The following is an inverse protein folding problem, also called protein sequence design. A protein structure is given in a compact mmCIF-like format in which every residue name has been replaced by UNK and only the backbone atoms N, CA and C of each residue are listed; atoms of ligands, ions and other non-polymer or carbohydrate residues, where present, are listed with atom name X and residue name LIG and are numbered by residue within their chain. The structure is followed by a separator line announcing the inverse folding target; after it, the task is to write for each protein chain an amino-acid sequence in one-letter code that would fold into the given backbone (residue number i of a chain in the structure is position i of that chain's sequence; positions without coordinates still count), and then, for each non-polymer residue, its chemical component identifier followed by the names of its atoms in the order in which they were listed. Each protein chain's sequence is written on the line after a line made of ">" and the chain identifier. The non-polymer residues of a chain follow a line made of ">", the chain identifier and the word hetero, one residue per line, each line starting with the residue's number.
data_IF_573865983869
#
_entry.id   IF_573865983869
#
_cell.length_a   1.000
_cell.length_b   1.000
_cell.length_c   1.000
_cell.angle_alpha   90.00
_cell.angle_beta   90.00
_cell.angle_gamma   90.00
#
_symmetry.space_group_name_H-M   'P 1'
#
loop_
_entity.id
_entity.type
_entity.pdbx_description
1 polymer ?
#
# COMPACT_ATOMS: atom_id res chain seq x y z
N UNK A 1 -43.01 -10.00 -13.76
CA UNK A 1 -41.73 -10.17 -14.49
C UNK A 1 -40.59 -9.15 -13.82
N UNK A 2 -40.79 -8.67 -12.38
CA UNK A 2 -40.52 -7.50 -11.93
C UNK A 2 -39.39 -7.06 -11.24
N UNK A 3 -39.30 -8.35 -10.02
CA UNK A 3 -38.16 -8.39 -9.20
C UNK A 3 -36.47 -8.90 -9.31
N UNK A 4 -36.72 -9.37 -10.67
CA UNK A 4 -35.31 -9.53 -10.77
C UNK A 4 -34.50 -8.22 -11.43
N UNK A 5 -34.82 -7.42 -12.11
CA UNK A 5 -34.67 -6.17 -12.59
C UNK A 5 -34.21 -5.08 -11.14
N UNK A 6 -34.98 -5.35 -10.49
CA UNK A 6 -34.72 -4.55 -9.55
C UNK A 6 -33.64 -4.83 -8.74
N UNK A 7 -32.79 -6.23 -8.86
CA UNK A 7 -31.98 -6.61 -8.01
C UNK A 7 -30.79 -6.48 -8.89
N UNK A 8 -30.88 -6.37 -10.23
CA UNK A 8 -29.77 -5.82 -10.89
C UNK A 8 -29.15 -4.39 -11.13
N UNK A 9 -30.63 -3.69 -10.89
CA UNK A 9 -30.38 -2.50 -11.14
C UNK A 9 -29.51 -1.69 -9.87
N UNK A 10 -29.74 -2.50 -8.64
CA UNK A 10 -29.17 -2.35 -7.04
C UNK A 10 -27.48 -2.49 -7.24
N UNK A 11 -27.13 -3.41 -7.81
CA UNK A 11 -25.72 -4.26 -7.96
C UNK A 11 -24.69 -3.11 -9.23
N UNK A 12 -25.65 -2.19 -9.59
CA UNK A 12 -25.04 -1.59 -11.05
C UNK A 12 -24.58 -0.10 -10.30
N UNK A 13 -25.17 0.30 -9.15
CA UNK A 13 -25.49 1.41 -8.59
C UNK A 13 -24.59 2.22 -7.31
N UNK A 14 -24.70 0.65 -6.51
CA UNK A 14 -23.73 0.40 -5.24
C UNK A 14 -22.74 -0.25 -5.51
N UNK A 15 -22.08 -0.48 -6.70
CA UNK A 15 -20.77 -0.84 -6.86
C UNK A 15 -20.15 -0.01 -7.74
N UNK A 16 -20.72 1.17 -8.19
CA UNK A 16 -20.12 2.07 -9.06
C UNK A 16 -19.55 3.41 -8.07
N UNK A 17 -20.22 4.01 -7.02
CA UNK A 17 -19.71 4.80 -6.29
C UNK A 17 -18.89 5.29 -5.59
N UNK A 18 -18.63 3.75 -4.16
CA UNK A 18 -16.95 3.73 -3.52
C UNK A 18 -15.73 3.31 -4.32
N UNK A 19 -16.42 2.76 -5.62
CA UNK A 19 -15.09 2.85 -6.24
C UNK A 19 -14.43 3.78 -7.02
N UNK A 20 -15.60 5.25 -7.35
CA UNK A 20 -15.17 6.24 -7.88
C UNK A 20 -14.62 7.35 -7.20
N UNK A 21 -15.03 7.11 -5.32
CA UNK A 21 -14.90 7.86 -4.38
C UNK A 21 -13.11 7.02 -4.33
N UNK A 22 -12.69 6.03 -4.18
CA UNK A 22 -11.19 5.94 -4.21
C UNK A 22 -10.80 5.99 -5.10
N UNK A 23 -11.00 6.28 -6.01
CA UNK A 23 -9.81 6.16 -7.36
C UNK A 23 -9.93 7.75 -7.47
N UNK A 24 -10.68 8.83 -6.78
CA UNK A 24 -11.04 10.25 -6.86
C UNK A 24 -9.85 10.28 -5.25
N UNK A 25 -10.12 9.84 -4.65
CA UNK A 25 -8.97 10.25 -3.40
C UNK A 25 -7.54 9.59 -4.07
N UNK A 26 -7.00 9.21 -4.67
CA UNK A 26 -5.77 7.70 -4.75
C UNK A 26 -5.26 9.08 -6.52
N UNK A 27 -6.22 10.05 -7.22
CA UNK A 27 -5.76 10.56 -7.77
C UNK A 27 -5.63 12.26 -7.71
N UNK A 28 -6.59 12.00 -6.36
CA UNK A 28 -6.10 13.94 -5.52
C UNK A 28 -4.61 13.58 -4.85
N UNK A 29 -3.99 12.57 -4.37
CA UNK A 29 -2.82 12.15 -3.50
C UNK A 29 -2.15 12.03 -4.58
N UNK A 30 -2.04 11.51 -5.57
CA UNK A 30 -0.99 11.15 -7.18
C UNK A 30 -0.54 12.83 -7.67
N UNK A 31 -1.47 13.61 -7.56
CA UNK A 31 -1.29 14.98 -8.18
C UNK A 31 -0.36 16.01 -6.81
N UNK A 32 -1.09 15.85 -5.53
CA UNK A 32 -0.02 16.61 -4.26
C UNK A 32 0.87 16.01 -4.62
N UNK A 33 1.42 14.45 -4.74
CA UNK A 33 2.50 13.68 -4.38
C UNK A 33 3.46 14.17 -5.85
N UNK A 34 2.98 14.04 -6.58
CA UNK A 34 3.52 14.52 -8.26
C UNK A 34 4.45 15.98 -8.23
N UNK A 35 3.26 16.74 -7.43
CA UNK A 35 3.57 18.43 -7.18
C UNK A 35 5.44 18.20 -6.67
N UNK A 36 4.87 17.70 -4.98
CA UNK A 36 6.06 17.46 -4.30
C UNK A 36 7.47 17.11 -4.80
N UNK A 37 7.28 15.45 -5.59
CA UNK A 37 8.66 15.38 -5.93
C UNK A 37 9.04 16.57 -7.57
N UNK A 38 8.40 16.53 -8.09
CA UNK A 38 9.30 17.80 -9.22
C UNK A 38 9.33 18.80 -8.86
N UNK A 39 9.11 19.58 -7.81
CA UNK A 39 10.21 20.70 -6.90
C UNK A 39 11.54 19.87 -6.95
N UNK A 40 12.38 18.86 -6.38
CA UNK A 40 13.51 18.00 -6.33
C UNK A 40 14.12 17.45 -7.63
N UNK A 41 13.08 16.87 -8.65
CA UNK A 41 13.02 16.14 -9.60
C UNK A 41 13.06 16.88 -10.91
N UNK A 42 14.28 17.52 -11.92
CA UNK A 42 13.85 17.52 -13.15
C UNK A 42 13.86 17.02 -14.55
N UNK A 43 14.17 15.79 -14.63
CA UNK A 43 13.85 14.93 -15.16
C UNK A 43 12.76 13.88 -14.71
N UNK A 44 12.55 12.51 -16.13
CA UNK A 44 11.90 11.69 -16.17
C UNK A 44 10.94 11.23 -14.91
N UNK A 45 9.82 11.85 -14.32
CA UNK A 45 9.44 11.43 -13.20
C UNK A 45 7.99 10.42 -13.93
N UNK A 46 8.47 8.84 -12.86
CA UNK A 46 7.62 7.62 -12.55
C UNK A 46 7.41 7.04 -11.26
N UNK A 47 6.01 6.97 -10.84
CA UNK A 47 5.80 6.72 -9.67
C UNK A 47 4.44 5.59 -10.03
N UNK A 48 3.77 5.11 -8.99
CA UNK A 48 2.37 4.08 -8.72
C UNK A 48 1.95 4.67 -7.18
N UNK A 49 0.50 5.79 -7.46
CA UNK A 49 0.22 6.49 -6.44
C UNK A 49 -0.43 5.43 -5.39
N UNK A 50 -1.03 4.22 -6.43
CA UNK A 50 -1.79 3.39 -5.65
C UNK A 50 -0.80 2.48 -4.58
N UNK A 51 0.24 1.90 -5.32
CA UNK A 51 1.80 1.31 -4.75
C UNK A 51 1.73 2.08 -3.47
N UNK A 52 1.53 3.29 -3.56
CA UNK A 52 2.37 4.40 -2.19
C UNK A 52 0.77 4.64 -1.03
N UNK A 53 0.12 4.54 -1.48
CA UNK A 53 -1.16 4.34 -0.91
C UNK A 53 -1.08 3.16 0.14
N UNK A 54 -1.42 1.92 -0.64
CA UNK A 54 -1.33 0.72 0.19
C UNK A 54 -0.45 0.57 0.94
N UNK A 55 1.00 1.18 0.91
CA UNK A 55 2.26 1.00 1.86
C UNK A 55 1.84 1.98 3.01
N UNK A 56 1.18 3.19 2.78
CA UNK A 56 0.82 4.23 3.62
C UNK A 56 -0.11 3.50 4.80
N UNK A 57 -1.32 2.81 4.06
CA UNK A 57 -2.28 2.08 4.97
C UNK A 57 -1.74 1.08 5.51
N UNK A 58 -0.96 -0.12 5.11
CA UNK A 58 -0.12 -1.06 6.01
C UNK A 58 0.54 -0.14 7.03
N UNK A 59 0.97 0.99 7.18
CA UNK A 59 1.67 1.68 8.47
C UNK A 59 0.69 1.90 9.24
N UNK A 60 -0.51 2.70 8.75
CA UNK A 60 -1.84 3.10 9.33
C UNK A 60 -2.30 2.05 10.19
N UNK A 61 -2.31 0.61 9.46
CA UNK A 61 -2.70 -0.21 10.55
C UNK A 61 -1.80 -0.22 11.98
N UNK A 62 -0.59 -0.07 12.09
CA UNK A 62 0.09 0.00 13.00
C UNK A 62 -0.20 1.42 13.69
N UNK A 63 -0.19 2.18 13.00
CA UNK A 63 -0.03 3.69 13.81
C UNK A 63 -1.20 4.37 14.55
N UNK A 64 -0.90 4.87 16.04
CA UNK A 64 -2.01 5.92 16.68
C UNK A 64 -2.52 7.43 16.63
N UNK A 65 -3.16 7.77 17.24
CA UNK A 65 -3.00 9.30 17.69
C UNK A 65 -2.98 9.93 16.13
N UNK A 66 -1.43 11.14 16.61
CA UNK A 66 -1.42 11.91 15.42
C UNK A 66 -0.54 11.39 14.17
N UNK A 67 -0.15 10.31 13.99
CA UNK A 67 0.65 9.82 13.09
C UNK A 67 -0.40 8.91 11.97
N UNK A 68 -1.61 8.39 12.40
CA UNK A 68 -2.79 8.05 12.22
C UNK A 68 -3.56 8.91 11.54
N UNK A 69 -4.03 10.05 12.43
CA UNK A 69 -4.47 11.08 11.47
C UNK A 69 -3.97 12.02 10.69
N UNK A 70 -2.32 11.68 10.81
CA UNK A 70 -1.73 12.73 9.52
C UNK A 70 -1.23 11.53 8.46
N UNK A 71 -1.59 10.47 8.58
CA UNK A 71 -1.60 9.33 7.30
C UNK A 71 -2.94 9.57 6.39
N UNK A 72 -3.93 9.63 7.29
CA UNK A 72 -5.63 9.18 6.79
C UNK A 72 -5.85 10.88 6.12
N UNK A 73 -5.17 12.16 6.92
CA UNK A 73 -5.51 13.09 5.69
C UNK A 73 -4.74 13.39 4.35
N UNK A 74 -3.21 13.05 4.83
CA UNK A 74 -2.61 12.73 3.72
C UNK A 74 -3.20 11.77 2.10
N UNK A 75 -3.99 10.62 2.47
CA UNK A 75 -4.98 10.25 1.89
C UNK A 75 -5.99 10.55 1.37
N UNK A 76 -6.54 11.46 2.10
CA UNK A 76 -7.46 12.01 2.00
C UNK A 76 -9.11 11.32 1.78
N UNK A 77 -8.68 10.74 3.25
CA UNK A 77 -9.69 9.28 3.62
C UNK A 77 -10.55 10.34 4.84
N UNK A 78 -12.04 10.36 4.62
CA UNK A 78 -12.94 11.24 5.26
C UNK A 78 -13.40 9.86 6.59
N UNK A 79 -14.08 10.60 8.12
CA UNK A 79 -14.15 9.65 9.06
C UNK A 79 -15.74 8.97 8.79
N UNK A 80 -15.80 8.60 7.57
CA UNK A 80 -17.25 8.25 7.38
C UNK A 80 -17.36 6.40 7.35
N UNK A 81 -18.34 5.91 7.91
CA UNK A 81 -18.13 4.57 8.17
C UNK A 81 -17.93 3.81 7.18
N UNK A 82 -16.37 2.91 7.56
CA UNK A 82 -16.01 1.35 6.90
C UNK A 82 -15.98 1.79 5.35
N UNK A 83 -15.45 1.87 4.43
CA UNK A 83 -15.75 1.96 2.78
C UNK A 83 -15.24 0.50 2.58
N UNK A 84 -16.19 -0.07 1.93
CA UNK A 84 -16.23 -1.52 1.67
C UNK A 84 -15.14 -2.16 0.86
N UNK A 85 -14.53 -2.76 1.10
CA UNK A 85 -13.16 -3.49 0.54
C UNK A 85 -13.98 -3.78 -0.71
N UNK A 86 -12.64 -3.14 -1.64
CA UNK A 86 -12.36 -2.98 -3.28
C UNK A 86 -11.77 -4.53 -3.24
N UNK A 87 -12.30 -5.70 -3.69
CA UNK A 87 -11.37 -6.85 -4.38
C UNK A 87 -11.32 -5.98 -6.34
N UNK A 88 -9.84 -6.32 -5.96
CA UNK A 88 -8.96 -5.77 -7.17
C UNK A 88 -8.15 -6.89 -7.88
N UNK A 89 -8.71 -7.65 -8.73
CA UNK A 89 -7.48 -8.52 -8.72
C UNK A 89 -6.47 -7.78 -9.77
N UNK A 90 -5.31 -7.25 -9.09
CA UNK A 90 -3.91 -6.77 -9.63
C UNK A 90 -3.12 -7.51 -9.19
N UNK A 91 -1.72 -8.08 -9.62
CA UNK A 91 -0.34 -8.55 -9.68
C UNK A 91 0.10 -7.72 -8.67
N UNK A 92 -0.32 -7.13 -7.18
CA UNK A 92 0.80 -6.13 -6.80
C UNK A 92 1.02 -7.29 -5.34
N UNK A 93 2.15 -7.00 -5.02
CA UNK A 93 3.26 -7.70 -4.32
C UNK A 93 3.36 -7.07 -3.42
N UNK A 94 3.29 -6.89 -1.92
CA UNK A 94 3.51 -6.36 -0.77
C UNK A 94 4.23 -7.17 0.18
N UNK A 95 4.67 -6.52 1.12
CA UNK A 95 6.05 -7.39 1.80
C UNK A 95 5.98 -6.47 3.58
N UNK A 96 5.98 -7.50 4.23
CA UNK A 96 6.62 -6.57 5.52
C UNK A 96 7.98 -7.46 5.87
N UNK A 97 9.07 -6.31 6.52
CA UNK A 97 10.24 -7.03 6.49
C UNK A 97 10.66 -6.94 7.97
N UNK A 98 10.65 -8.06 8.94
CA UNK A 98 10.73 -7.63 10.37
C UNK A 98 11.50 -8.03 10.97
N UNK A 99 12.85 -7.25 12.21
CA UNK A 99 13.46 -7.29 12.71
C UNK A 99 13.51 -8.63 13.62
N UNK A 100 14.20 -9.40 13.40
CA UNK A 100 14.13 -11.20 14.06
C UNK A 100 14.58 -10.72 15.57
N UNK A 101 14.02 -11.40 16.32
CA UNK A 101 13.98 -11.04 17.90
C UNK A 101 12.97 -10.16 18.64
N UNK A 102 12.60 -9.16 17.38
CA UNK A 102 11.02 -8.19 17.59
C UNK A 102 9.75 -8.63 17.78
N UNK A 103 9.29 -8.54 18.65
CA UNK A 103 7.71 -8.98 19.10
C UNK A 103 6.71 -7.93 18.59
N UNK A 104 6.39 -8.02 17.12
CA UNK A 104 4.78 -7.64 16.39
C UNK A 104 3.95 -8.11 17.22
N UNK A 105 2.86 -7.09 17.18
CA UNK A 105 1.55 -7.60 17.98
C UNK A 105 0.91 -8.23 16.76
N UNK A 106 0.37 -9.56 16.89
CA UNK A 106 -0.33 -10.09 16.12
C UNK A 106 -1.63 -9.60 15.62
N UNK A 107 -2.47 -8.56 16.33
CA UNK A 107 -3.45 -7.77 15.80
C UNK A 107 -2.64 -7.01 14.38
N UNK A 108 -1.97 -6.58 14.21
CA UNK A 108 -1.18 -5.91 12.94
C UNK A 108 -0.73 -6.72 11.98
N UNK A 109 0.01 -7.82 12.43
CA UNK A 109 0.08 -8.97 11.63
C UNK A 109 -0.50 -9.69 10.45
N UNK A 110 -1.71 -9.37 11.57
CA UNK A 110 -3.26 -10.38 10.88
C UNK A 110 -3.35 -9.55 10.12
N UNK A 111 -3.68 -7.98 10.22
CA UNK A 111 -4.27 -7.23 9.34
C UNK A 111 -3.47 -6.81 8.32
N UNK A 112 -2.37 -7.13 7.92
CA UNK A 112 -1.61 -6.94 7.15
C UNK A 112 -1.61 -7.95 6.17
N UNK A 113 -1.92 -9.18 6.60
CA UNK A 113 -2.16 -10.69 5.70
C UNK A 113 -3.23 -10.82 4.95
N UNK A 114 -4.07 -9.98 5.76
CA UNK A 114 -5.76 -10.00 5.42
C UNK A 114 -5.94 -8.90 4.11
N UNK A 115 -5.94 -7.77 4.74
CA UNK A 115 -6.50 -6.37 3.61
C UNK A 115 -5.03 -6.27 3.10
N UNK A 116 -3.99 -6.81 2.73
CA UNK A 116 -2.75 -6.34 1.58
C UNK A 116 -2.33 -7.21 0.89
N UNK A 117 -2.40 -8.38 1.46
CA UNK A 117 -2.02 -10.10 1.46
C UNK A 117 -0.15 -10.05 1.14
N UNK A 118 0.15 -9.46 2.14
CA UNK A 118 1.50 -8.88 2.35
C UNK A 118 2.58 -9.85 2.98
N UNK A 119 3.15 -10.40 1.97
CA UNK A 119 4.32 -11.19 2.53
C UNK A 119 5.00 -11.18 4.23
N UNK A 120 5.03 -11.81 5.19
CA UNK A 120 5.71 -11.20 6.12
C UNK A 120 6.80 -12.12 6.44
N UNK A 121 7.70 -11.48 6.82
CA UNK A 121 9.53 -12.10 6.56
C UNK A 121 10.17 -11.19 7.63
N UNK A 122 10.42 -12.26 8.44
CA UNK A 122 11.83 -12.13 9.40
C UNK A 122 13.05 -11.47 8.44
N UNK A 123 13.85 -10.75 9.20
CA UNK A 123 15.41 -10.64 8.40
C UNK A 123 16.00 -10.16 9.99
N UNK A 124 17.73 -10.27 9.84
CA UNK A 124 18.63 -9.65 10.60
C UNK A 124 19.00 -8.05 10.27
N UNK A 125 18.49 -7.07 10.45
CA UNK A 125 18.67 -5.73 9.68
C UNK A 125 20.14 -5.18 10.02
N UNK A 126 21.00 -6.21 11.21
CA UNK A 126 22.04 -5.75 11.82
C UNK A 126 23.21 -6.57 10.88
N UNK A 127 22.74 -7.66 9.81
CA UNK A 127 23.31 -8.04 8.58
C UNK A 127 23.20 -6.82 7.53
N UNK A 128 23.58 -5.81 7.45
CA UNK A 128 22.87 -5.11 6.33
C UNK A 128 23.08 -5.30 4.70
N UNK A 129 24.42 -6.08 4.67
CA UNK A 129 24.78 -6.49 3.35
C UNK A 129 23.43 -7.96 3.06
N UNK A 130 23.26 -8.59 3.80
CA UNK A 130 22.67 -9.75 3.17
C UNK A 130 20.32 -9.23 3.58
N UNK A 131 20.69 -8.24 4.13
CA UNK A 131 19.24 -7.98 4.10
C UNK A 131 18.93 -7.01 2.59
N UNK A 132 19.62 -6.44 2.25
CA UNK A 132 19.83 -5.72 1.07
C UNK A 132 19.76 -6.69 -0.45
N UNK A 133 20.77 -7.12 -0.03
CA UNK A 133 20.38 -8.82 -1.16
C UNK A 133 19.00 -9.37 -1.01
N UNK A 134 18.72 -9.61 -0.18
CA UNK A 134 17.69 -10.29 0.15
C UNK A 134 16.17 -9.59 0.06
N UNK A 135 15.97 -8.45 0.41
CA UNK A 135 15.19 -7.59 -0.18
C UNK A 135 15.51 -7.84 -1.83
N UNK A 136 15.94 -6.78 -2.51
CA UNK A 136 16.52 -6.84 -3.86
C UNK A 136 16.22 -7.82 -4.37
N UNK A 137 16.50 -8.88 -3.88
CA UNK A 137 16.31 -10.00 -4.95
C UNK A 137 14.94 -10.34 -4.98
N UNK A 138 14.07 -10.57 -3.42
CA UNK A 138 12.59 -10.34 -3.96
C UNK A 138 12.23 -9.42 -4.66
N UNK A 139 12.14 -8.07 -4.41
CA UNK A 139 11.82 -7.39 -5.26
C UNK A 139 11.88 -7.38 -7.03
N UNK A 140 13.08 -7.66 -7.18
CA UNK A 140 13.53 -8.06 -9.04
C UNK A 140 12.58 -9.60 -9.03
N UNK A 141 12.42 -10.55 -8.46
CA UNK A 141 11.83 -11.50 -8.54
C UNK A 141 9.66 -11.18 -8.90
N UNK A 142 9.70 -10.45 -7.94
CA UNK A 142 8.11 -9.66 -8.18
C UNK A 142 7.74 -8.58 -9.44
N UNK A 143 8.85 -8.22 -9.92
CA UNK A 143 8.69 -7.55 -10.89
C UNK A 143 9.48 -7.70 -12.43
N UNK A 144 9.54 -9.23 -12.44
CA UNK A 144 9.88 -10.27 -13.57
C UNK A 144 11.49 -9.48 -13.98
N UNK A 145 12.30 -9.27 -13.23
CA UNK A 145 13.88 -8.81 -13.53
C UNK A 145 13.80 -6.78 -13.58
N UNK A 146 12.93 -6.24 -13.90
CA UNK A 146 12.57 -5.31 -14.05
C UNK A 146 13.00 -4.04 -13.11
N UNK A 147 13.33 -4.08 -11.46
CA UNK A 147 13.73 -3.56 -10.58
C UNK A 147 14.66 -4.20 -10.11
N UNK A 148 15.67 -4.07 -10.21
CA UNK A 148 17.09 -4.52 -9.80
C UNK A 148 17.60 -3.58 -8.80
N UNK A 149 18.65 -3.95 -7.78
CA UNK A 149 19.85 -4.05 -7.11
C UNK A 149 18.94 -2.63 -6.12
N UNK A 150 18.06 -2.70 -5.74
CA UNK A 150 16.65 -1.54 -5.24
C UNK A 150 17.21 -0.92 -3.95
N UNK A 151 17.88 -1.93 -3.53
CA UNK A 151 18.39 -1.44 -1.76
C UNK A 151 20.01 -1.84 -1.88
N UNK A 152 20.62 -1.07 -0.97
CA UNK A 152 22.53 -0.59 -1.04
C UNK A 152 22.06 -1.29 0.73
N UNK A 153 23.67 -1.88 1.24
CA UNK A 153 23.79 -2.17 2.36
C UNK A 153 23.78 -0.73 3.40
N UNK A 154 24.01 0.37 3.15
CA UNK A 154 24.38 1.25 3.13
C UNK A 154 22.75 2.07 3.94
N UNK A 155 21.56 1.37 3.51
CA UNK A 155 20.57 1.83 3.53
C UNK A 155 20.09 1.15 5.06
N UNK A 156 20.66 0.23 5.41
CA UNK A 156 20.20 -0.83 6.14
C UNK A 156 21.27 -0.17 8.02
N UNK A 157 22.39 -0.10 7.80
CA UNK A 157 23.42 0.32 8.71
C UNK A 157 24.65 1.04 8.11
#
# INVERSE_FOLDING_TARGET
>A
MDTIFLWSLLLLFFGSQASRCSAQKNTEFAVDLYQEVSLSHKDNIIFSPLGITLVLEMVQLGAKGKAQQQIRQTLKQQETSAEKKQEFTFNLANALYLQEGFTVKEQYLHGNKEFFQSAIKLVDFQDAKACAEMISTWVERKTDGKIKDMFSGEEFG
#
